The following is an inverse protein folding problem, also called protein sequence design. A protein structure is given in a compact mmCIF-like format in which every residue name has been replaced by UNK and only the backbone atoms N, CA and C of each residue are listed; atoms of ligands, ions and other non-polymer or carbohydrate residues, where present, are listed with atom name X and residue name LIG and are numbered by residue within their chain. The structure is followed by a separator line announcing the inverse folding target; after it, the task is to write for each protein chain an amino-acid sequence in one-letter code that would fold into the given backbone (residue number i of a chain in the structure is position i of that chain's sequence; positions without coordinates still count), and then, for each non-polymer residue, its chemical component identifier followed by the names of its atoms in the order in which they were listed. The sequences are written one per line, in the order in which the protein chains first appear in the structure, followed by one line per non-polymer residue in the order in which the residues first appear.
data_IF_181403443582
#
_entry.id   IF_181403443582
#
_cell.length_a   1.000
_cell.length_b   1.000
_cell.length_c   1.000
_cell.angle_alpha   90.00
_cell.angle_beta   90.00
_cell.angle_gamma   90.00
#
_symmetry.space_group_name_H-M   'P 1'
#
loop_
_entity.id
_entity.type
_entity.pdbx_description
1 polymer ?
#
# COMPACT_ATOMS: atom_id res chain seq x y z
N UNK A 1 4.96 3.10 34.98
CA UNK A 1 4.41 3.44 33.25
C UNK A 1 5.45 2.10 32.28
N UNK A 2 6.27 1.19 32.99
CA UNK A 2 6.23 -0.38 32.60
C UNK A 2 5.35 -1.56 32.11
N UNK A 3 4.43 -1.31 33.57
CA UNK A 3 3.66 -2.47 33.32
C UNK A 3 2.63 -2.56 32.24
N UNK A 4 2.47 -1.70 31.97
CA UNK A 4 1.18 -1.56 30.34
C UNK A 4 1.19 -1.38 29.52
N UNK A 5 2.59 -1.98 28.79
CA UNK A 5 2.82 -2.10 27.60
C UNK A 5 2.29 -2.90 26.79
N UNK A 6 1.14 -2.70 25.72
CA UNK A 6 0.20 -4.26 25.39
C UNK A 6 1.76 -4.90 24.31
N UNK A 7 2.78 -4.16 23.73
CA UNK A 7 3.46 -5.11 22.46
C UNK A 7 4.24 -5.82 23.62
N UNK A 8 4.32 -5.65 25.22
CA UNK A 8 5.92 -6.37 25.63
C UNK A 8 4.51 -7.21 26.43
N UNK A 9 3.58 -7.39 26.84
CA UNK A 9 2.68 -7.77 27.76
C UNK A 9 1.52 -8.87 27.28
N UNK A 10 0.87 -8.45 26.30
CA UNK A 10 -0.24 -9.06 25.38
C UNK A 10 0.32 -10.54 24.87
N UNK A 11 -0.25 -11.77 25.00
CA UNK A 11 -0.03 -12.73 24.40
C UNK A 11 0.19 -12.33 22.54
N UNK A 12 1.13 -13.14 21.87
CA UNK A 12 0.96 -12.45 20.60
C UNK A 12 0.32 -12.85 19.56
N UNK A 13 -0.78 -13.99 20.00
CA UNK A 13 -1.91 -14.10 19.09
C UNK A 13 -2.84 -12.87 19.33
N UNK A 14 -3.23 -12.78 20.52
CA UNK A 14 -4.49 -11.61 20.91
C UNK A 14 -3.66 -10.51 19.96
N UNK A 15 -2.79 -9.96 20.54
CA UNK A 15 -2.12 -8.65 19.91
C UNK A 15 -1.96 -8.65 18.80
N UNK A 16 -1.76 -9.68 17.60
CA UNK A 16 -2.09 -9.93 16.11
C UNK A 16 -3.46 -9.67 15.89
N UNK A 17 -4.21 -10.00 16.72
CA UNK A 17 -5.87 -9.72 16.05
C UNK A 17 -6.15 -8.41 16.77
N UNK A 18 -5.79 -8.01 17.67
CA UNK A 18 -6.20 -6.31 18.39
C UNK A 18 -5.83 -5.53 17.45
N UNK A 19 -4.61 -5.55 16.77
CA UNK A 19 -3.73 -4.68 15.75
C UNK A 19 -4.40 -5.07 14.63
N UNK A 20 -4.47 -6.34 13.94
CA UNK A 20 -4.66 -6.60 12.60
C UNK A 20 -5.93 -6.30 11.97
N UNK A 21 -6.73 -6.50 13.01
CA UNK A 21 -8.11 -6.33 12.38
C UNK A 21 -8.76 -5.06 12.28
N UNK A 22 -8.22 -4.06 12.81
CA UNK A 22 -8.19 -2.51 12.87
C UNK A 22 -7.70 -2.44 11.63
N UNK A 23 -6.63 -2.51 11.43
CA UNK A 23 -5.93 -2.23 9.80
C UNK A 23 -6.19 -2.79 8.92
N UNK A 24 -6.94 -4.08 8.85
CA UNK A 24 -7.60 -4.77 7.62
C UNK A 24 -8.65 -3.80 7.58
N UNK A 25 -9.80 -3.57 8.35
CA UNK A 25 -10.68 -2.62 8.33
C UNK A 25 -10.56 -1.65 7.35
N UNK A 26 -9.31 -1.27 7.73
CA UNK A 26 -8.94 0.50 7.46
C UNK A 26 -8.90 0.40 5.60
N UNK A 27 -7.64 -1.04 5.38
CA UNK A 27 -7.22 -0.97 4.12
C UNK A 27 -8.46 -1.23 3.17
N UNK A 28 -9.33 -2.26 3.92
CA UNK A 28 -10.42 -2.62 3.00
C UNK A 28 -11.26 -1.53 2.85
N UNK A 29 -11.73 -0.53 4.07
CA UNK A 29 -12.18 0.98 3.49
C UNK A 29 -11.84 1.81 2.43
N UNK A 30 -10.12 1.42 2.31
CA UNK A 30 -9.25 1.93 1.47
C UNK A 30 -9.54 1.98 0.33
N UNK A 31 -9.65 0.68 0.28
CA UNK A 31 -10.16 0.18 -1.32
C UNK A 31 -11.58 0.56 -1.91
N UNK A 32 -12.49 0.41 -0.98
CA UNK A 32 -13.79 0.89 -1.18
C UNK A 32 -13.89 2.53 -1.47
N UNK A 33 -13.21 3.48 -0.61
CA UNK A 33 -13.31 4.75 -1.13
C UNK A 33 -12.24 5.04 -2.26
N UNK A 34 -11.42 4.03 -2.64
CA UNK A 34 -11.07 4.62 -4.20
C UNK A 34 -11.82 4.29 -5.48
N UNK A 35 -12.59 3.26 -5.83
CA UNK A 35 -13.48 2.87 -6.62
C UNK A 35 -14.59 4.25 -5.98
N UNK A 36 -15.30 4.71 -5.08
CA UNK A 36 -16.33 5.54 -4.72
C UNK A 36 -16.12 6.85 -5.60
N UNK A 37 -14.55 7.53 -5.45
CA UNK A 37 -14.03 8.45 -5.44
C UNK A 37 -14.29 9.04 -7.24
N UNK A 38 -13.30 7.54 -7.93
CA UNK A 38 -13.43 7.30 -9.37
C UNK A 38 -14.72 7.24 -9.88
N UNK A 39 -16.12 6.65 -9.02
CA UNK A 39 -17.24 6.76 -9.77
C UNK A 39 -18.10 8.23 -9.50
N UNK A 40 -18.10 9.40 -8.67
CA UNK A 40 -17.91 10.69 -8.66
C UNK A 40 -17.40 11.55 -9.80
N UNK A 41 -15.81 11.25 -10.03
CA UNK A 41 -15.38 11.86 -11.40
C UNK A 41 -16.23 10.99 -12.76
N UNK A 42 -16.17 9.83 -12.56
CA UNK A 42 -16.98 9.51 -13.59
C UNK A 42 -18.10 9.57 -14.34
N UNK A 43 -19.09 10.28 -13.24
CA UNK A 43 -20.49 11.02 -13.44
C UNK A 43 -20.68 12.07 -13.53
N UNK A 44 -19.71 12.87 -13.71
CA UNK A 44 -19.26 14.20 -13.81
C UNK A 44 -20.72 14.60 -15.53
N UNK A 45 -21.38 15.40 -15.40
CA UNK A 45 -22.33 16.27 -16.55
C UNK A 45 -21.64 16.56 -17.84
N UNK A 46 -20.36 17.35 -17.37
CA UNK A 46 -19.56 17.53 -18.78
C UNK A 46 -17.91 17.28 -17.98
N UNK A 47 -17.51 16.70 -19.64
CA UNK A 47 -15.53 16.80 -19.53
C UNK A 47 -15.73 15.07 -18.78
N UNK A 48 -16.89 14.80 -18.34
CA UNK A 48 -16.16 13.31 -17.90
C UNK A 48 -14.68 12.19 -17.86
N UNK A 49 -15.33 12.23 -19.48
CA UNK A 49 -14.42 11.47 -20.54
C UNK A 49 -13.03 12.15 -20.16
N UNK A 50 -12.86 13.66 -20.54
CA UNK A 50 -11.27 14.10 -20.53
C UNK A 50 -10.93 14.39 -18.69
N UNK A 51 -11.97 14.42 -17.83
CA UNK A 51 -11.63 13.82 -16.56
C UNK A 51 -10.90 12.71 -16.13
N UNK A 52 -11.40 12.10 -16.51
CA UNK A 52 -11.15 10.32 -16.31
C UNK A 52 -9.61 10.34 -17.13
N UNK A 53 -9.48 10.50 -18.16
CA UNK A 53 -8.27 10.88 -18.63
C UNK A 53 -7.09 11.76 -18.46
N UNK A 54 -7.64 12.68 -17.91
CA UNK A 54 -6.32 13.47 -16.93
C UNK A 54 -6.25 12.83 -15.52
N UNK A 55 -7.11 11.93 -14.70
CA UNK A 55 -6.71 11.19 -13.80
C UNK A 55 -5.62 10.26 -14.16
N UNK A 56 -5.94 10.05 -15.04
CA UNK A 56 -4.64 8.67 -15.56
C UNK A 56 -3.54 9.03 -15.91
N UNK A 57 -3.20 10.55 -16.48
CA UNK A 57 -2.09 11.21 -16.71
C UNK A 57 -1.68 11.42 -15.36
N UNK A 58 -2.07 11.81 -14.55
CA UNK A 58 -2.01 12.11 -13.10
C UNK A 58 -1.29 11.07 -12.03
N UNK A 59 -1.84 9.93 -12.29
CA UNK A 59 -1.88 8.93 -11.11
C UNK A 59 -0.37 8.07 -11.34
N UNK A 60 0.65 8.45 -12.23
CA UNK A 60 2.02 8.00 -12.17
C UNK A 60 2.55 8.55 -11.28
N UNK A 61 2.95 10.07 -11.19
CA UNK A 61 3.27 10.84 -9.82
C UNK A 61 2.15 11.02 -8.36
N UNK A 62 1.14 10.57 -8.21
CA UNK A 62 0.27 10.74 -7.45
C UNK A 62 0.72 8.89 -6.82
N UNK A 63 0.90 8.09 -7.32
CA UNK A 63 1.74 6.89 -7.13
C UNK A 63 3.08 6.92 -6.07
N UNK A 64 3.90 7.67 -7.01
CA UNK A 64 5.14 7.90 -6.58
C UNK A 64 5.42 9.04 -4.96
N UNK A 65 4.30 9.79 -5.12
CA UNK A 65 4.07 10.63 -3.78
C UNK A 65 4.07 9.71 -2.49
N UNK A 66 2.94 8.87 -2.95
CA UNK A 66 2.42 7.65 -2.25
C UNK A 66 3.09 6.70 -1.79
N UNK A 67 3.92 6.58 -2.64
CA UNK A 67 5.40 5.37 -2.40
C UNK A 67 6.34 5.60 -1.60
N UNK A 68 6.98 7.36 -1.70
CA UNK A 68 7.58 7.54 -1.14
C UNK A 68 7.28 7.93 0.49
N UNK A 69 5.95 8.32 0.72
CA UNK A 69 5.16 8.64 2.28
C UNK A 69 5.23 7.06 2.60
N UNK A 70 4.49 6.48 2.26
CA UNK A 70 4.42 4.66 3.00
C UNK A 70 6.23 3.90 2.80
N UNK A 71 6.60 4.09 2.06
CA UNK A 71 7.94 3.19 2.10
C UNK A 71 9.15 4.02 3.36
N UNK A 72 8.81 5.53 3.34
CA UNK A 72 9.83 5.98 4.22
C UNK A 72 8.98 5.56 5.70
N UNK A 73 7.78 5.68 5.74
CA UNK A 73 6.57 5.27 6.72
C UNK A 73 7.22 4.08 7.79
N UNK A 74 7.28 2.58 6.48
CA UNK A 74 7.34 1.13 6.79
C UNK A 74 9.02 1.09 7.64
N UNK A 75 9.91 1.64 6.96
CA UNK A 75 11.37 2.46 7.57
C UNK A 75 11.15 2.75 9.05
N UNK A 76 10.26 3.63 9.36
CA UNK A 76 10.59 4.37 10.27
C UNK A 76 9.56 3.02 11.35
N UNK A 77 8.35 3.02 10.89
CA UNK A 77 7.80 1.67 12.12
C UNK A 77 8.67 0.51 12.21
N UNK A 78 9.09 -0.28 11.69
CA UNK A 78 9.95 -1.08 11.77
C UNK A 78 11.05 -0.61 12.71
N UNK A 79 12.03 0.36 12.26
CA UNK A 79 12.91 1.08 13.51
C UNK A 79 12.54 1.47 14.20
N UNK A 80 11.84 2.02 14.40
CA UNK A 80 10.70 2.52 15.38
C UNK A 80 10.63 1.23 16.88
N UNK A 81 9.78 0.73 16.23
CA UNK A 81 9.08 -0.42 17.04
C UNK A 81 10.23 -1.16 17.66
N UNK A 82 11.62 -1.78 17.27
CA UNK A 82 12.71 -2.21 17.24
C UNK A 82 13.47 -1.80 18.51
N UNK A 83 13.53 -0.29 18.48
CA UNK A 83 14.41 0.45 19.25
C UNK A 83 13.36 0.63 20.48
N UNK A 84 12.05 0.35 20.53
CA UNK A 84 11.20 0.71 21.71
C UNK A 84 11.28 -0.72 22.29
N UNK A 85 11.66 -2.48 21.85
CA UNK A 85 12.15 -3.05 22.14
C UNK A 85 13.09 -3.19 22.94
N UNK A 86 14.08 -2.60 22.55
CA UNK A 86 15.77 -2.47 23.11
C UNK A 86 15.74 -1.54 23.94
N UNK A 87 14.27 -0.53 24.63
CA UNK A 87 13.93 0.11 25.46
C UNK A 87 15.23 1.20 25.39
N UNK A 88 15.22 1.82 23.88
CA UNK A 88 16.31 2.63 23.80
C UNK A 88 15.44 4.10 23.54
N UNK A 89 15.15 4.86 24.62
CA UNK A 89 13.92 6.34 24.90
C UNK A 89 14.91 7.06 23.95
N UNK A 90 15.89 7.89 24.23
CA UNK A 90 16.74 8.83 23.10
C UNK A 90 16.96 7.90 21.64
N UNK A 91 17.48 6.67 21.24
CA UNK A 91 16.88 6.78 19.92
C UNK A 91 15.60 6.37 19.39
N UNK A 92 14.73 5.83 19.60
CA UNK A 92 13.27 5.93 19.74
C UNK A 92 13.01 7.59 19.34
N UNK A 93 13.13 8.09 20.28
CA UNK A 93 13.01 9.90 19.88
C UNK A 93 13.67 10.69 18.55
N UNK A 94 15.01 9.97 18.94
CA UNK A 94 15.63 10.33 16.86
C UNK A 94 15.30 9.73 16.03
N UNK A 95 14.31 8.72 16.24
CA UNK A 95 13.63 7.77 15.42
C UNK A 95 12.55 8.59 14.75
N UNK A 96 11.43 8.67 15.89
CA UNK A 96 10.52 9.77 15.32
C UNK A 96 10.81 11.07 14.65
N UNK A 97 11.79 11.92 15.40
CA UNK A 97 11.94 13.23 14.93
C UNK A 97 12.94 13.11 13.44
N UNK A 98 13.61 11.80 12.92
CA UNK A 98 14.02 12.12 11.78
C UNK A 98 12.79 11.90 10.71
N UNK A 99 11.65 10.81 11.24
CA UNK A 99 10.76 10.25 10.47
C UNK A 99 9.89 11.67 10.31
N UNK A 100 9.66 12.67 11.07
CA UNK A 100 9.17 13.91 11.02
C UNK A 100 9.79 14.72 10.01
N UNK A 101 11.10 14.87 10.20
CA UNK A 101 12.01 15.30 9.05
C UNK A 101 11.90 14.75 7.83
N UNK A 102 12.16 13.53 7.65
CA UNK A 102 12.38 12.74 6.11
C UNK A 102 10.82 13.24 5.70
N UNK A 103 9.72 13.36 5.91
CA UNK A 103 8.09 13.59 5.48
C UNK A 103 8.49 15.10 5.21
N UNK A 104 8.91 16.13 6.58
CA UNK A 104 8.88 17.53 5.57
C UNK A 104 9.69 17.62 4.60
N UNK A 105 11.33 16.87 4.31
CA UNK A 105 11.61 16.84 3.32
C UNK A 105 10.98 15.92 1.73
N UNK A 106 10.17 15.14 1.61
CA UNK A 106 8.76 14.56 1.19
C UNK A 106 8.47 15.44 0.61
N UNK A 107 7.44 16.02 1.50
CA UNK A 107 6.66 17.32 0.88
C UNK A 107 7.24 18.00 0.28
N UNK A 108 8.42 18.78 0.70
CA UNK A 108 9.45 19.95 0.09
C UNK A 108 9.33 19.98 -1.36
N UNK A 109 9.84 18.19 -1.50
CA UNK A 109 10.02 17.84 -2.73
C UNK A 109 8.94 17.90 -3.92
N UNK A 110 7.99 17.47 -3.25
CA UNK A 110 6.50 17.12 -3.66
C UNK A 110 5.87 18.82 -4.23
N UNK A 111 6.28 19.95 -3.38
CA UNK A 111 5.95 21.34 -3.39
C UNK A 111 6.88 21.75 -4.53
N UNK A 112 7.96 21.74 -4.63
CA UNK A 112 9.21 22.10 -5.84
C UNK A 112 8.46 21.81 -6.81
N UNK A 113 8.49 20.43 -7.34
CA UNK A 113 7.47 19.62 -8.33
C UNK A 113 6.54 20.58 -8.71
N UNK A 114 5.20 20.80 -7.68
CA UNK A 114 4.04 20.77 -7.64
C UNK A 114 4.27 22.72 -8.59
N UNK A 115 5.42 23.33 -8.41
CA UNK A 115 5.59 24.51 -9.04
C UNK A 115 6.01 24.19 -10.22
N UNK A 116 7.40 23.94 -10.40
CA UNK A 116 7.83 23.90 -11.82
C UNK A 116 7.95 22.56 -12.44
N UNK A 117 7.79 21.49 -12.17
CA UNK A 117 7.41 20.30 -12.81
C UNK A 117 6.11 20.01 -13.75
N UNK A 118 5.15 19.87 -12.62
CA UNK A 118 3.61 19.53 -13.27
C UNK A 118 3.69 20.20 -14.95
N UNK A 119 3.38 21.20 -15.19
CA UNK A 119 3.50 21.45 -16.57
C UNK A 119 4.17 20.82 -17.77
N UNK A 120 5.72 20.84 -17.37
CA UNK A 120 6.58 20.01 -18.73
C UNK A 120 6.11 18.43 -18.56
N UNK A 121 5.70 17.73 -17.47
CA UNK A 121 5.23 16.46 -16.93
C UNK A 121 4.01 16.28 -17.96
N UNK A 122 2.72 16.44 -17.54
CA UNK A 122 1.84 16.80 -18.26
C UNK A 122 1.55 16.63 -19.64
N UNK A 123 2.67 17.80 -20.41
CA UNK A 123 2.96 18.28 -21.33
C UNK A 123 3.29 17.40 -22.31
N UNK A 124 4.62 16.62 -22.14
CA UNK A 124 4.84 15.42 -22.43
C UNK A 124 3.66 14.60 -22.79
N UNK A 125 3.05 14.08 -22.65
CA UNK A 125 1.83 13.06 -22.60
C UNK A 125 0.51 13.37 -23.15
N UNK A 126 0.03 14.39 -23.08
CA UNK A 126 -1.13 15.32 -24.00
C UNK A 126 -0.96 16.59 -24.71
N UNK A 127 -1.52 16.26 -26.03
CA UNK A 127 -1.75 17.61 -26.73
C UNK A 127 -2.86 18.58 -26.54
N UNK A 128 -4.31 17.65 -25.99
CA UNK A 128 -5.77 17.81 -25.76
C UNK A 128 -5.64 18.92 -24.65
N UNK A 129 -5.72 20.68 -24.67
CA UNK A 129 -6.11 21.63 -23.88
C UNK A 129 -6.70 21.53 -22.75
N UNK A 130 -7.84 20.47 -22.96
CA UNK A 130 -8.97 20.05 -21.78
C UNK A 130 -8.47 19.32 -20.69
N UNK A 131 -7.87 18.12 -21.24
CA UNK A 131 -6.92 17.31 -20.45
C UNK A 131 -5.62 17.92 -19.64
N UNK A 132 -4.95 18.62 -20.59
CA UNK A 132 -3.55 19.23 -19.96
C UNK A 132 -4.28 20.07 -18.83
N UNK A 133 -5.27 21.18 -18.63
CA UNK A 133 -5.34 22.21 -17.91
C UNK A 133 -6.00 21.03 -16.58
N UNK A 134 -6.73 20.14 -16.76
CA UNK A 134 -7.47 19.58 -15.60
C UNK A 134 -6.58 18.58 -14.89
N UNK A 135 -5.78 17.81 -15.60
CA UNK A 135 -4.31 17.36 -14.94
C UNK A 135 -3.61 18.41 -14.46
N UNK A 136 -2.99 19.22 -15.09
CA UNK A 136 -2.43 20.49 -14.17
C UNK A 136 -2.91 20.92 -12.76
N UNK A 137 -3.95 21.11 -12.96
CA UNK A 137 -4.67 21.84 -11.90
C UNK A 137 -4.90 20.89 -10.78
N UNK A 138 -5.24 19.35 -11.27
CA UNK A 138 -5.38 18.44 -10.18
C UNK A 138 -4.30 18.06 -9.75
N UNK A 139 -3.16 18.02 -10.26
CA UNK A 139 -1.73 17.70 -9.54
C UNK A 139 -1.14 18.39 -9.10
N UNK A 140 -1.33 20.04 -9.50
CA UNK A 140 -0.77 21.32 -8.76
C UNK A 140 -1.92 21.04 -6.94
N UNK A 141 -2.84 20.69 -7.06
CA UNK A 141 -3.68 20.75 -5.56
C UNK A 141 -2.96 19.53 -4.81
N UNK A 142 -2.76 18.57 -5.47
CA UNK A 142 -2.15 17.35 -4.68
C UNK A 142 -0.71 17.53 -4.14
N UNK A 143 -0.11 17.97 -5.24
CA UNK A 143 1.62 18.36 -4.92
C UNK A 143 1.86 19.53 -3.81
N UNK A 144 0.62 20.51 -3.99
CA UNK A 144 1.23 21.65 -3.06
C UNK A 144 0.27 21.28 -1.40
N UNK A 145 -0.52 20.87 -1.40
CA UNK A 145 -1.12 20.19 -0.21
C UNK A 145 -0.59 19.01 0.24
N UNK A 146 0.59 17.82 -0.20
CA UNK A 146 1.10 17.18 -0.02
C UNK A 146 1.08 16.78 1.47
N UNK A 147 1.54 17.81 2.30
CA UNK A 147 1.06 17.61 3.53
C UNK A 147 0.49 16.53 4.05
N UNK A 148 -0.81 16.86 3.46
CA UNK A 148 -1.87 15.53 4.41
C UNK A 148 -1.51 14.35 4.29
N UNK A 149 -1.19 13.85 2.93
CA UNK A 149 -0.96 12.17 2.64
C UNK A 149 0.81 12.01 3.17
N UNK A 150 1.54 13.26 2.81
CA UNK A 150 3.27 12.73 3.78
C UNK A 150 3.32 12.54 5.17
N UNK A 151 2.44 13.47 6.25
CA UNK A 151 2.25 13.62 7.48
C UNK A 151 1.36 11.98 7.67
N UNK A 152 0.24 12.00 7.16
CA UNK A 152 -0.52 11.34 7.19
C UNK A 152 0.44 9.54 8.19
N UNK A 153 0.33 9.55 6.30
CA UNK A 153 1.38 8.57 6.22
C UNK A 153 2.57 8.00 7.98
N UNK A 154 3.66 9.19 8.11
CA UNK A 154 4.26 8.90 9.13
C UNK A 154 3.71 8.83 10.72
N UNK A 155 2.37 9.54 10.52
CA UNK A 155 1.92 9.31 11.81
C UNK A 155 1.15 8.50 12.44
N UNK A 156 0.72 7.88 10.75
CA UNK A 156 0.06 6.52 10.94
C UNK A 156 1.26 5.20 11.89
N UNK A 157 2.33 5.27 10.45
CA UNK A 157 3.71 4.30 11.16
C UNK A 157 3.83 4.89 12.92
N UNK A 158 3.71 5.80 13.34
CA UNK A 158 4.55 6.16 14.39
C UNK A 158 3.65 5.63 15.96
N UNK A 159 2.24 5.15 14.92
CA UNK A 159 0.81 4.87 16.04
C UNK A 159 1.15 3.40 16.01
N UNK A 160 1.52 3.21 14.83
CA UNK A 160 1.55 1.59 14.75
C UNK A 160 3.05 0.90 15.20
N UNK A 161 3.85 1.28 14.93
CA UNK A 161 4.73 1.09 15.72
C UNK A 161 5.06 1.28 17.71
N UNK A 162 4.12 1.57 18.18
CA UNK A 162 3.66 2.04 19.39
C UNK A 162 2.34 0.94 19.83
N UNK A 163 1.95 0.41 18.94
CA UNK A 163 0.93 -0.86 19.18
C UNK A 163 -0.62 -0.35 19.34
N UNK A 164 -0.75 0.79 18.78
CA UNK A 164 -1.97 2.05 18.88
C UNK A 164 -2.48 1.74 17.36
N UNK A 165 -2.63 0.64 16.63
CA UNK A 165 -3.29 0.58 15.09
C UNK A 165 -4.47 0.85 14.99
N UNK A 166 -5.61 0.85 16.26
CA UNK A 166 -6.79 1.60 16.17
C UNK A 166 -6.84 3.03 16.35
N UNK A 167 -6.12 3.59 16.92
CA UNK A 167 -5.78 5.42 16.48
C UNK A 167 -5.76 5.57 15.05
N UNK A 168 -4.88 4.55 14.53
CA UNK A 168 -4.44 4.88 12.98
C UNK A 168 -5.27 4.44 12.23
N UNK A 169 -6.37 3.59 12.34
CA UNK A 169 -7.28 3.23 11.81
C UNK A 169 -8.48 4.10 11.80
N UNK A 170 -8.84 5.04 13.13
CA UNK A 170 -10.02 6.21 12.93
C UNK A 170 -9.21 7.21 12.37
N UNK A 171 -8.14 7.77 12.26
CA UNK A 171 -7.90 8.83 11.56
C UNK A 171 -7.89 8.37 10.15
N UNK A 172 -7.79 7.29 9.46
CA UNK A 172 -8.04 6.30 7.77
C UNK A 172 -9.08 6.68 7.68
N UNK A 173 -9.73 6.05 8.53
CA UNK A 173 -11.45 5.49 8.62
C UNK A 173 -12.21 7.41 8.51
N UNK A 174 -11.82 8.31 9.07
CA UNK A 174 -12.49 9.73 9.10
C UNK A 174 -11.86 10.55 7.80
N UNK A 175 -10.29 10.37 7.23
CA UNK A 175 -10.21 10.77 6.07
C UNK A 175 -10.97 10.61 5.02
N UNK A 176 -11.15 9.28 5.03
CA UNK A 176 -11.92 8.29 3.91
C UNK A 176 -13.53 8.37 4.07
N UNK A 177 -14.13 9.23 5.21
CA UNK A 177 -15.38 9.63 5.17
C UNK A 177 -15.48 11.08 4.89
N UNK A 178 -14.40 12.17 5.21
CA UNK A 178 -14.53 13.56 4.92
C UNK A 178 -14.41 13.42 3.23
N UNK A 179 -13.49 12.79 2.74
CA UNK A 179 -13.35 12.57 1.59
C UNK A 179 -14.48 12.42 0.57
N UNK A 180 -15.22 11.20 0.93
CA UNK A 180 -17.15 10.62 0.60
C UNK A 180 -17.55 11.66 0.56
N UNK A 181 -17.89 12.54 1.73
CA UNK A 181 -18.68 13.52 1.94
C UNK A 181 -18.23 14.63 0.79
N UNK A 182 -17.31 15.16 0.64
CA UNK A 182 -16.50 16.07 0.33
C UNK A 182 -16.72 15.71 -1.48
N UNK A 183 -16.42 14.73 -2.33
CA UNK A 183 -16.67 14.70 -3.22
C UNK A 183 -17.69 15.16 -4.03
N UNK A 184 -19.20 15.01 -3.75
CA UNK A 184 -19.99 15.23 -4.07
C UNK A 184 -20.29 16.33 -3.99
N UNK A 185 -19.96 17.65 -2.92
CA UNK A 185 -20.12 18.73 -2.51
C UNK A 185 -19.43 19.66 -3.60
N UNK A 186 -17.79 19.33 -3.17
CA UNK A 186 -17.24 20.13 -4.45
C UNK A 186 -17.11 19.74 -5.81
N UNK A 187 -17.73 18.48 -6.13
CA UNK A 187 -17.86 17.94 -7.77
C UNK A 187 -18.76 18.79 -8.45
N UNK A 188 -19.75 18.56 -7.92
CA UNK A 188 -21.39 18.84 -8.28
C UNK A 188 -21.36 19.94 -7.59
N UNK A 189 -22.18 20.14 -6.54
CA UNK A 189 -22.41 21.85 -5.68
C UNK A 189 -21.71 22.91 -5.88
N UNK A 190 -20.50 22.44 -5.32
CA UNK A 190 -19.22 24.09 -5.96
C UNK A 190 -19.28 23.65 -7.55
N UNK A 191 -19.32 23.27 -8.44
CA UNK A 191 -19.02 22.99 -9.78
C UNK A 191 -17.69 23.28 -10.26
N UNK A 192 -16.59 22.50 -9.21
CA UNK A 192 -15.39 22.46 -9.54
C UNK A 192 -14.77 21.11 -10.11
N UNK A 193 -15.73 20.40 -10.74
CA UNK A 193 -15.36 19.63 -11.17
C UNK A 193 -14.14 18.71 -10.77
N UNK A 194 -13.34 18.11 -11.92
CA UNK A 194 -11.65 17.79 -11.13
C UNK A 194 -11.14 18.45 -10.23
N UNK A 195 -11.12 19.58 -10.46
CA UNK A 195 -10.61 20.38 -9.30
C UNK A 195 -11.22 20.19 -7.48
N UNK A 196 -12.64 19.36 -7.74
CA UNK A 196 -13.43 19.34 -6.31
C UNK A 196 -12.55 17.88 -5.91
N UNK A 197 -12.68 16.95 -6.83
CA UNK A 197 -12.08 15.63 -6.46
C UNK A 197 -10.27 15.76 -5.89
N UNK A 198 -9.59 16.55 -6.40
CA UNK A 198 -8.37 17.00 -5.90
C UNK A 198 -8.66 17.47 -4.55
N UNK A 199 -9.09 18.36 -3.67
CA UNK A 199 -9.60 19.40 -2.59
C UNK A 199 -10.42 18.39 -1.89
N UNK A 200 -10.95 17.45 -2.09
CA UNK A 200 -11.97 16.81 -1.43
C UNK A 200 -10.94 15.35 -0.73
N UNK A 201 -10.02 15.12 -1.84
CA UNK A 201 -8.96 13.70 -1.26
C UNK A 201 -8.02 14.92 -0.03
N UNK A 202 -7.67 15.95 -0.62
CA UNK A 202 -6.42 16.90 0.10
C UNK A 202 -7.08 16.81 1.76
N UNK A 203 -7.69 17.70 1.58
CA UNK A 203 -8.61 17.91 2.36
C UNK A 203 -8.51 16.88 3.76
N UNK A 204 -9.42 15.73 3.17
CA UNK A 204 -9.39 14.49 3.62
C UNK A 204 -7.98 14.04 4.47
N UNK A 205 -7.15 13.77 3.70
CA UNK A 205 -5.78 13.66 4.34
C UNK A 205 -4.95 14.70 5.18
N UNK A 206 -5.72 16.15 4.81
CA UNK A 206 -5.03 16.80 6.23
C UNK A 206 -5.70 16.83 7.57
N UNK A 207 -6.83 16.13 7.40
CA UNK A 207 -7.70 16.35 8.72
C UNK A 207 -7.40 15.20 9.48
N UNK A 208 -6.78 14.10 8.68
CA UNK A 208 -6.58 13.08 9.01
C UNK A 208 -5.57 12.96 9.91
N UNK A 209 -3.93 13.76 8.99
CA UNK A 209 -2.88 14.21 9.70
C UNK A 209 -2.98 14.57 10.78
N UNK A 210 -3.79 15.81 10.73
CA UNK A 210 -3.50 16.72 12.35
C UNK A 210 -4.39 15.54 13.41
N UNK A 211 -5.38 15.19 13.30
CA UNK A 211 -6.22 13.66 13.89
C UNK A 211 -5.26 12.93 14.64
N UNK A 212 -4.15 12.11 13.54
CA UNK A 212 -3.56 11.60 14.33
C UNK A 212 -1.92 11.93 14.65
N UNK A 213 -1.48 13.44 14.34
CA UNK A 213 -0.89 14.45 15.06
C UNK A 213 -1.49 14.70 16.74
N UNK A 214 -2.22 15.20 16.62
CA UNK A 214 -3.04 14.73 17.84
C UNK A 214 -2.92 13.80 18.81
N UNK A 215 -3.41 12.26 18.37
CA UNK A 215 -3.47 11.78 18.66
C UNK A 215 -1.42 10.92 19.00
N UNK A 216 -0.86 11.04 18.51
CA UNK A 216 0.33 10.82 18.19
C UNK A 216 1.14 11.76 19.77
N UNK A 217 0.94 13.14 19.53
CA UNK A 217 1.40 13.89 20.61
C UNK A 217 0.96 13.20 22.05
N UNK A 218 -0.33 13.05 22.57
CA UNK A 218 -0.84 12.43 23.86
C UNK A 218 -1.08 10.90 24.17
N UNK A 219 -0.56 9.99 23.07
CA UNK A 219 -0.66 8.50 23.48
C UNK A 219 0.86 8.13 23.44
N UNK A 220 1.71 8.71 22.58
CA UNK A 220 2.77 7.62 22.33
C UNK A 220 3.93 8.94 23.32
N UNK A 221 4.01 7.80 24.73
CA UNK A 221 4.62 8.92 25.51
C UNK A 221 5.69 7.97 25.91
N UNK A 222 6.37 6.96 25.30
CA UNK A 222 7.45 5.55 24.88
C UNK A 222 8.82 6.35 24.55
N UNK A 223 8.71 7.64 23.92
CA UNK A 223 9.76 8.58 23.74
C UNK A 223 8.83 10.02 23.51
N UNK A 224 10.51 10.74 23.72
CA UNK A 224 9.93 12.35 24.03
C UNK A 224 9.69 13.04 22.20
N UNK A 225 8.93 14.11 22.51
CA UNK A 225 8.82 14.89 21.12
C UNK A 225 9.57 15.97 20.88
N UNK A 226 10.36 16.59 21.36
CA UNK A 226 11.17 17.30 21.41
C UNK A 226 12.20 17.76 20.12
N UNK A 227 11.33 19.58 19.32
CA UNK A 227 11.83 19.53 18.25
C UNK A 227 13.41 18.90 18.21
N UNK A 228 14.12 18.82 19.09
CA UNK A 228 15.87 18.51 19.25
C UNK A 228 16.42 17.47 18.82
N UNK A 229 15.34 16.58 18.43
CA UNK A 229 15.25 15.08 17.52
C UNK A 229 15.08 15.09 16.30
N UNK A 230 14.56 15.94 15.56
CA UNK A 230 14.19 16.10 14.35
C UNK A 230 15.48 16.45 13.72
N UNK A 231 16.67 17.22 14.54
CA UNK A 231 17.86 17.38 13.84
C UNK A 231 18.09 15.75 12.73
N UNK A 232 19.08 16.08 11.71
CA UNK A 232 19.29 15.16 10.90
C UNK A 232 20.24 14.10 11.16
N UNK A 233 20.22 12.67 11.31
CA UNK A 233 21.30 11.98 11.88
C UNK A 233 21.30 10.75 10.38
N UNK A 234 22.41 11.12 10.03
CA UNK A 234 22.68 10.24 9.01
C UNK A 234 22.56 8.64 9.13
N UNK A 235 22.94 8.03 10.26
CA UNK A 235 22.81 6.62 10.48
C UNK A 235 21.58 6.25 11.10
N UNK A 236 20.93 7.49 11.45
CA UNK A 236 19.10 6.69 11.53
C UNK A 236 18.50 6.87 10.18
N UNK A 237 18.52 7.97 9.49
CA UNK A 237 18.29 7.72 7.95
C UNK A 237 18.64 6.80 7.24
N UNK A 238 19.94 6.25 7.18
CA UNK A 238 20.69 5.21 6.95
C UNK A 238 19.58 3.73 7.43
N UNK A 239 19.07 3.78 8.53
CA UNK A 239 18.50 2.10 8.96
C UNK A 239 17.25 2.46 8.93
N UNK A 240 16.37 3.83 8.58
CA UNK A 240 15.29 3.66 8.33
C UNK A 240 14.88 3.40 6.59
N UNK A 241 16.39 3.66 5.73
CA UNK A 241 15.93 3.80 3.91
C UNK A 241 16.40 2.40 3.80
N UNK A 242 17.20 1.89 4.77
CA UNK A 242 17.83 0.42 4.67
C UNK A 242 16.72 -0.83 4.34
N UNK A 243 15.48 -0.27 4.98
CA UNK A 243 13.86 -0.92 5.20
C UNK A 243 13.21 -0.28 4.17
N UNK A 244 12.99 1.23 4.37
CA UNK A 244 11.90 2.04 3.56
C UNK A 244 12.04 2.18 2.43
N UNK A 245 13.41 2.19 1.50
CA UNK A 245 13.68 2.35 0.09
C UNK A 245 13.60 1.34 -0.83
N UNK A 246 13.42 0.27 -0.10
CA UNK A 246 13.03 -1.40 -0.69
C UNK A 246 11.59 -1.45 -0.48
N UNK A 247 10.85 -0.83 0.37
CA UNK A 247 9.22 -0.42 0.48
C UNK A 247 8.89 0.12 -0.96
N UNK A 248 9.53 1.58 -1.14
CA UNK A 248 9.45 2.50 -1.65
C UNK A 248 9.15 1.79 -3.80
N UNK A 249 10.58 1.39 -3.55
CA UNK A 249 10.35 0.63 -5.12
C UNK A 249 9.35 -0.49 -5.39
N UNK A 250 9.19 -1.11 -4.01
CA UNK A 250 7.95 -2.18 -4.13
C UNK A 250 6.49 -1.77 -3.89
N UNK A 251 6.53 -0.52 -3.61
CA UNK A 251 5.21 0.25 -4.18
C UNK A 251 5.32 0.31 -5.99
N UNK A 252 6.01 1.43 -5.68
CA UNK A 252 5.84 1.61 -7.27
C UNK A 252 5.69 0.56 -8.39
N UNK A 253 6.65 -0.62 -8.28
CA UNK A 253 6.72 -2.29 -8.65
C UNK A 253 4.94 -2.42 -9.09
N UNK A 254 4.22 -2.21 -8.43
CA UNK A 254 2.82 -2.51 -8.15
C UNK A 254 2.01 -1.98 -9.57
N UNK A 255 2.18 -0.54 -9.21
CA UNK A 255 1.74 0.49 -10.81
C UNK A 255 2.64 0.03 -11.80
N UNK A 256 3.48 -0.30 -12.04
CA UNK A 256 4.44 -0.58 -13.05
C UNK A 256 3.91 -1.54 -13.29
N UNK A 257 3.74 -3.32 -12.83
CA UNK A 257 3.07 -4.15 -13.51
C UNK A 257 2.00 -4.20 -14.01
N UNK A 258 1.03 -2.90 -13.52
CA UNK A 258 -0.27 -3.17 -13.89
C UNK A 258 -0.34 -2.37 -15.66
N UNK A 259 0.68 -1.64 -15.40
CA UNK A 259 0.86 -0.87 -16.82
C UNK A 259 1.44 -1.58 -17.91
N UNK A 260 2.35 -2.60 -17.74
CA UNK A 260 2.53 -3.42 -18.38
C UNK A 260 1.99 -4.36 -18.99
N UNK A 261 0.75 -5.33 -17.50
CA UNK A 261 0.10 -6.21 -18.17
C UNK A 261 -0.88 -5.58 -19.16
N UNK A 262 -1.20 -4.14 -19.17
CA UNK A 262 -2.30 -3.86 -20.02
C UNK A 262 -1.34 -3.37 -21.22
N UNK A 263 -0.55 -3.23 -21.58
CA UNK A 263 0.49 -3.60 -23.14
C UNK A 263 0.66 -4.83 -23.21
N UNK A 264 0.74 -5.91 -22.09
CA UNK A 264 0.68 -7.26 -23.00
C UNK A 264 -0.42 -7.88 -23.25
N UNK A 265 -2.19 -7.52 -23.15
CA UNK A 265 -3.10 -7.09 -23.07
C UNK A 265 -3.89 -6.64 -24.11
N UNK A 266 -3.09 -5.39 -25.13
CA UNK A 266 -3.56 -4.98 -25.51
C UNK A 266 -4.08 -5.27 -27.25
N UNK A 267 -3.57 -6.57 -27.55
CA UNK A 267 -4.09 -7.54 -28.56
C UNK A 267 -5.66 -7.98 -28.83
N UNK A 268 -5.89 -8.05 -27.32
CA UNK A 268 -7.47 -8.27 -27.00
C UNK A 268 -8.37 -7.38 -26.27
N UNK A 269 -8.78 -5.95 -26.20
CA UNK A 269 -9.32 -5.37 -25.54
C UNK A 269 -10.54 -5.76 -24.62
N UNK A 270 -11.15 -6.60 -25.03
CA UNK A 270 -12.08 -7.44 -23.93
C UNK A 270 -11.37 -8.20 -23.07
N UNK A 271 -9.57 -8.78 -23.21
CA UNK A 271 -9.38 -9.34 -21.85
C UNK A 271 -8.46 -8.32 -21.41
N UNK A 272 -8.34 -6.55 -22.04
CA UNK A 272 -7.72 -5.60 -21.03
C UNK A 272 -8.70 -5.47 -19.85
N UNK A 273 -9.93 -5.10 -20.67
CA UNK A 273 -10.94 -4.73 -20.00
C UNK A 273 -10.98 -5.58 -18.77
N UNK A 274 -11.26 -7.18 -19.15
CA UNK A 274 -11.69 -7.80 -17.79
C UNK A 274 -10.63 -8.26 -17.15
N UNK A 275 -8.70 -7.85 -17.29
CA UNK A 275 -8.11 -7.64 -16.30
C UNK A 275 -7.89 -6.28 -15.58
N UNK A 276 -8.44 -4.82 -15.92
CA UNK A 276 -8.91 -4.33 -15.17
C UNK A 276 -9.77 -3.97 -14.13
N UNK A 277 -10.65 -4.80 -14.34
CA UNK A 277 -11.97 -4.85 -13.82
C UNK A 277 -11.56 -6.05 -12.94
N UNK A 278 -10.96 -7.34 -12.77
CA UNK A 278 -10.41 -8.30 -12.21
C UNK A 278 -9.63 -7.35 -11.01
N UNK A 279 -8.39 -6.62 -11.60
CA UNK A 279 -7.72 -6.06 -10.30
C UNK A 279 -8.07 -5.52 -9.57
N UNK A 280 -9.56 -4.80 -9.59
CA UNK A 280 -9.68 -3.99 -8.84
C UNK A 280 -10.78 -4.84 -7.34
N UNK A 281 -10.88 -6.29 -7.97
CA UNK A 281 -11.57 -7.40 -7.02
C UNK A 281 -9.79 -7.73 -6.35
N UNK A 282 -9.03 -8.18 -7.08
CA UNK A 282 -7.76 -8.52 -6.26
C UNK A 282 -7.07 -7.48 -5.24
N UNK A 283 -7.06 -6.25 -5.63
CA UNK A 283 -7.02 -4.73 -4.71
C UNK A 283 -7.58 -5.04 -3.56
N UNK A 284 -9.03 -5.57 -3.59
CA UNK A 284 -9.47 -5.46 -2.68
C UNK A 284 -9.10 -6.40 -1.50
N UNK A 285 -8.77 -7.66 -2.38
CA UNK A 285 -8.75 -8.74 -1.31
C UNK A 285 -7.03 -8.68 -1.07
N UNK A 286 -6.31 -8.13 -1.49
CA UNK A 286 -4.66 -8.02 -1.16
C UNK A 286 -4.61 -7.20 -0.25
N UNK A 287 -5.39 -5.79 -0.24
CA UNK A 287 -5.23 -4.87 0.58
C UNK A 287 -5.72 -5.45 2.04
N UNK A 288 -6.41 -6.42 2.48
CA UNK A 288 -6.62 -6.98 3.42
C UNK A 288 -5.36 -7.43 4.45
N UNK A 289 -4.75 -8.47 2.87
CA UNK A 289 -3.59 -8.51 3.57
C UNK A 289 -2.70 -7.93 3.63
N UNK A 290 -2.13 -6.68 3.22
CA UNK A 290 -1.13 -5.76 3.53
C UNK A 290 -1.76 -4.93 4.98
N UNK A 291 -2.81 -4.92 4.81
CA UNK A 291 -3.32 -4.48 6.65
C UNK A 291 -2.80 -5.50 7.56
N UNK A 292 -3.00 -6.55 7.37
CA UNK A 292 -2.21 -7.83 8.37
C UNK A 292 -0.93 -7.80 8.63
N UNK A 293 0.13 -7.39 7.08
CA UNK A 293 1.16 -7.17 7.32
C UNK A 293 1.52 -6.19 8.05
N UNK A 294 1.26 -5.21 8.11
CA UNK A 294 1.53 -3.54 9.02
C UNK A 294 1.15 -3.81 10.02
N UNK A 295 0.58 -4.65 10.83
CA UNK A 295 0.28 -5.50 12.20
C UNK A 295 1.71 -6.57 12.60
N UNK A 296 1.61 -7.17 11.57
CA UNK A 296 3.06 -8.35 11.70
C UNK A 296 4.46 -7.56 11.95
N UNK A 297 4.61 -6.52 10.94
CA UNK A 297 5.93 -5.94 10.99
C UNK A 297 6.18 -5.01 12.62
N UNK A 298 5.25 -4.23 13.18
CA UNK A 298 5.77 -3.66 14.37
C UNK A 298 6.09 -4.72 15.64
N UNK A 299 5.19 -6.05 15.72
CA UNK A 299 4.87 -7.00 16.51
C UNK A 299 5.90 -7.69 16.38
N UNK A 300 6.74 -8.30 15.30
CA UNK A 300 7.98 -8.96 15.02
C UNK A 300 9.14 -8.32 15.58
N UNK A 301 9.40 -6.83 14.79
CA UNK A 301 10.80 -5.82 15.31
C UNK A 301 10.21 -5.52 16.48
N UNK A 302 9.45 -5.30 17.25
CA UNK A 302 9.78 -4.94 18.53
C UNK A 302 10.01 -5.63 19.81
N UNK A 303 9.27 -7.51 19.44
CA UNK A 303 9.87 -8.56 19.66
C UNK A 303 11.39 -8.85 19.91
N UNK A 304 11.86 -9.00 18.34
CA UNK A 304 12.86 -8.76 17.97
C UNK A 304 14.05 -8.25 18.60
N UNK A 305 13.37 -6.56 19.07
CA UNK A 305 14.14 -5.66 20.02
C UNK A 305 14.80 -6.35 21.25
N UNK A 306 13.42 -6.85 21.66
CA UNK A 306 13.25 -7.60 23.28
C UNK A 306 14.31 -8.34 23.53
N UNK A 307 14.87 -9.34 22.06
CA UNK A 307 15.69 -10.76 21.78
C UNK A 307 14.91 -11.35 22.37
N UNK A 308 13.77 -11.58 22.55
CA UNK A 308 12.96 -12.64 22.62
C UNK A 308 12.49 -13.63 21.23
N UNK A 309 13.22 -14.69 21.54
CA UNK A 309 13.28 -15.36 20.09
C UNK A 309 11.82 -16.12 20.05
N UNK A 310 11.49 -16.73 21.29
CA UNK A 310 10.17 -17.67 21.38
C UNK A 310 8.42 -16.54 20.53
N UNK A 311 8.52 -15.16 20.80
CA UNK A 311 7.49 -14.29 20.64
C UNK A 311 7.86 -13.71 19.05
N UNK A 312 9.40 -13.65 18.65
CA UNK A 312 9.46 -13.58 17.35
C UNK A 312 8.89 -15.05 16.47
N UNK A 313 8.58 -15.77 16.79
CA UNK A 313 8.39 -17.24 16.24
C UNK A 313 7.30 -17.13 16.39
N UNK A 314 6.56 -17.08 17.18
CA UNK A 314 4.54 -16.81 17.71
C UNK A 314 4.82 -15.66 16.70
N UNK A 315 4.81 -14.31 16.41
CA UNK A 315 4.69 -13.35 15.23
C UNK A 315 4.54 -13.85 14.04
N UNK A 316 5.59 -14.96 13.70
CA UNK A 316 5.88 -15.24 12.39
C UNK A 316 4.73 -16.41 12.04
N UNK A 317 4.23 -16.99 13.00
CA UNK A 317 3.38 -18.47 13.03
C UNK A 317 2.40 -17.31 12.82
N UNK A 318 1.57 -16.59 13.99
CA UNK A 318 0.15 -16.18 13.84
C UNK A 318 0.33 -15.58 12.78
N UNK A 319 1.07 -14.85 12.50
CA UNK A 319 0.55 -13.74 11.09
C UNK A 319 0.85 -14.32 9.84
N UNK A 320 1.37 -15.59 9.79
CA UNK A 320 1.35 -16.31 8.68
C UNK A 320 0.22 -17.33 8.71
N UNK A 321 -0.43 -17.61 9.80
CA UNK A 321 -1.80 -18.40 10.08
C UNK A 321 -2.82 -17.46 9.50
N UNK A 322 -3.31 -16.39 10.05
CA UNK A 322 -3.67 -15.68 9.99
C UNK A 322 -4.27 -14.92 8.64
N UNK A 323 -3.05 -14.05 7.99
CA UNK A 323 -3.27 -14.40 7.05
C UNK A 323 -3.22 -15.21 5.49
N UNK A 324 -3.09 -16.44 6.48
CA UNK A 324 -3.88 -17.75 4.83
C UNK A 324 -5.31 -17.89 5.39
N UNK A 325 -5.77 -17.95 6.25
CA UNK A 325 -7.34 -18.02 6.60
C UNK A 325 -8.31 -17.10 5.94
N UNK A 326 -7.29 -15.58 5.96
CA UNK A 326 -8.01 -14.18 5.84
C UNK A 326 -7.64 -14.73 4.09
N UNK A 327 -6.91 -15.01 3.27
CA UNK A 327 -6.85 -15.52 1.80
C UNK A 327 -7.33 -16.28 1.30
N UNK A 328 -7.76 -17.60 1.95
CA UNK A 328 -8.48 -18.59 1.83
C UNK A 328 -10.27 -18.03 1.64
N UNK A 329 -10.46 -17.01 2.79
CA UNK A 329 -11.68 -16.60 2.67
C UNK A 329 -11.93 -15.64 1.86
N UNK A 330 -11.11 -15.14 1.04
CA UNK A 330 -11.40 -14.33 -0.14
C UNK A 330 -11.43 -15.05 -0.82
N UNK A 331 -10.64 -16.13 -1.57
CA UNK A 331 -10.48 -16.97 -2.22
C UNK A 331 -11.42 -17.34 -2.89
N UNK A 332 -12.33 -18.39 -1.52
CA UNK A 332 -13.75 -18.66 -1.64
C UNK A 332 -14.77 -17.77 -1.41
N UNK A 333 -14.89 -16.74 -1.48
CA UNK A 333 -15.94 -15.81 -1.77
C UNK A 333 -15.48 -15.15 -3.17
N UNK A 334 -14.46 -15.29 -3.70
CA UNK A 334 -13.99 -15.26 -5.10
C UNK A 334 -14.55 -15.99 -5.97
N UNK A 335 -14.43 -17.40 -5.76
CA UNK A 335 -14.63 -18.32 -6.70
C UNK A 335 -16.36 -19.19 -6.39
N UNK A 336 -17.14 -19.03 -4.99
CA UNK A 336 -18.13 -19.14 -5.28
C UNK A 336 -19.45 -17.99 -5.79
N UNK A 337 -18.85 -16.62 -6.05
CA UNK A 337 -19.68 -16.00 -6.28
C UNK A 337 -19.02 -15.22 -8.23
N UNK A 338 -18.42 -15.79 -8.92
CA UNK A 338 -17.59 -14.78 -9.51
C UNK A 338 -18.42 -14.00 -10.56
N UNK A 339 -20.07 -14.96 -10.87
CA UNK A 339 -21.31 -13.68 -11.54
C UNK A 339 -21.57 -12.97 -11.01
N UNK A 340 -21.87 -12.61 -9.50
CA UNK A 340 -21.54 -11.49 -9.19
C UNK A 340 -20.94 -10.41 -9.17
N UNK A 341 -19.61 -10.59 -8.86
CA UNK A 341 -18.77 -9.80 -9.02
C UNK A 341 -18.71 -9.25 -10.55
N UNK A 342 -18.90 -10.41 -11.96
CA UNK A 342 -19.15 -9.64 -13.55
C UNK A 342 -20.38 -9.28 -13.22
N UNK A 343 -21.06 -9.05 -12.48
CA UNK A 343 -22.49 -8.37 -12.37
C UNK A 343 -22.25 -6.82 -11.77
N UNK A 344 -21.60 -6.92 -10.43
CA UNK A 344 -21.60 -5.55 -9.82
C UNK A 344 -20.40 -4.62 -10.73
N UNK A 345 -19.81 -5.21 -11.20
CA UNK A 345 -18.49 -4.21 -12.43
C UNK A 345 -18.71 -3.78 -13.53
N UNK A 346 -20.07 -4.98 -14.13
CA UNK A 346 -20.71 -4.38 -15.24
C UNK A 346 -19.66 -4.51 -16.45
N UNK A 347 -19.40 -6.24 -16.11
CA UNK A 347 -18.53 -6.95 -17.13
C UNK A 347 -18.98 -6.84 -18.94
N UNK A 348 -20.00 -6.66 -18.97
CA UNK A 348 -20.34 -6.63 -20.40
C UNK A 348 -19.80 -7.42 -21.19
N UNK A 349 -18.96 -7.28 -22.39
CA UNK A 349 -18.79 -8.15 -23.31
C UNK A 349 -17.73 -8.50 -23.01
N UNK A 350 -16.72 -8.33 -21.88
CA UNK A 350 -15.66 -8.87 -21.32
C UNK A 350 -16.16 -10.08 -19.84
N UNK A 351 -17.41 -10.30 -20.21
CA UNK A 351 -17.66 -11.36 -18.59
C UNK A 351 -16.90 -12.29 -18.75
N UNK A 352 -16.65 -13.37 -19.91
CA UNK A 352 -15.86 -14.40 -20.08
C UNK A 352 -14.62 -14.43 -19.87
N UNK A 353 -14.06 -13.57 -19.88
CA UNK A 353 -12.39 -13.59 -19.79
C UNK A 353 -12.38 -12.75 -18.23
N UNK A 354 -13.55 -12.08 -18.23
CA UNK A 354 -13.73 -11.72 -16.36
C UNK A 354 -13.63 -12.57 -15.22
N UNK A 355 -14.74 -13.61 -15.43
CA UNK A 355 -14.89 -14.99 -14.95
C UNK A 355 -13.81 -15.90 -14.81
N UNK A 356 -13.15 -16.32 -16.21
CA UNK A 356 -11.69 -16.69 -15.96
C UNK A 356 -10.52 -15.93 -15.40
N UNK A 357 -11.00 -14.53 -15.67
CA UNK A 357 -9.58 -14.05 -14.21
C UNK A 357 -9.58 -14.20 -13.06
N UNK A 358 -11.21 -14.12 -12.60
CA UNK A 358 -11.61 -14.11 -10.70
C UNK A 358 -11.02 -15.54 -10.80
N UNK A 359 -11.54 -16.85 -11.70
CA UNK A 359 -11.68 -18.13 -11.26
C UNK A 359 -10.35 -18.82 -10.95
N UNK A 360 -9.59 -18.25 -12.28
CA UNK A 360 -8.02 -18.79 -12.09
C UNK A 360 -7.01 -17.89 -11.30
N UNK A 361 -6.99 -16.55 -11.09
CA UNK A 361 -6.15 -15.85 -10.75
C UNK A 361 -6.53 -16.08 -9.02
N UNK A 362 -7.93 -16.43 -8.40
CA UNK A 362 -8.01 -16.23 -7.38
C UNK A 362 -7.35 -17.49 -6.45
N UNK A 363 -6.91 -18.07 -7.23
CA UNK A 363 -6.09 -19.56 -6.51
C UNK A 363 -4.83 -18.62 -6.05
N UNK A 364 -4.29 -17.82 -6.64
CA UNK A 364 -3.07 -17.39 -6.19
C UNK A 364 -3.10 -16.43 -5.20
N UNK A 365 -4.20 -15.78 -4.56
CA UNK A 365 -4.48 -14.86 -3.21
C UNK A 365 -3.75 -15.82 -2.10
N UNK A 366 -3.87 -17.10 -1.90
CA UNK A 366 -3.46 -17.52 -0.58
C UNK A 366 -1.80 -17.67 -1.01
N UNK A 367 -1.26 -18.15 -1.81
CA UNK A 367 0.37 -17.69 -2.04
C UNK A 367 1.06 -16.20 -1.94
N UNK A 368 0.21 -15.37 -2.54
CA UNK A 368 0.16 -13.96 -2.95
C UNK A 368 -0.11 -13.36 -0.94
N UNK A 369 -0.56 -14.20 -0.42
CA UNK A 369 -0.72 -13.51 0.89
C UNK A 369 -0.13 -13.84 2.00
N UNK A 370 0.69 -14.90 1.54
CA UNK A 370 2.23 -15.45 2.20
C UNK A 370 3.10 -14.35 2.01
N UNK A 371 3.17 -14.45 0.85
CA UNK A 371 4.59 -13.56 -0.40
C UNK A 371 4.19 -12.22 0.62
N UNK A 372 3.28 -11.39 0.91
CA UNK A 372 2.80 -9.77 1.42
C UNK A 372 3.13 -10.27 3.06
N UNK A 373 3.28 -11.28 3.45
CA UNK A 373 3.37 -11.73 5.43
C UNK A 373 4.63 -11.67 5.49
N UNK A 374 5.58 -12.71 4.47
CA UNK A 374 6.94 -12.52 4.85
C UNK A 374 7.17 -11.22 4.40
N UNK A 375 7.05 -10.53 3.70
CA UNK A 375 7.85 -8.84 3.54
C UNK A 375 7.41 -8.02 4.84
N UNK A 376 6.58 -8.32 5.54
CA UNK A 376 6.02 -7.87 7.27
C UNK A 376 7.41 -8.16 7.99
N UNK A 377 6.91 -9.53 7.84
CA UNK A 377 8.54 -10.09 8.46
C UNK A 377 9.93 -10.03 8.29
N UNK A 378 10.67 -9.98 6.68
CA UNK A 378 11.41 -9.35 6.76
C UNK A 378 12.15 -8.04 6.71
N UNK A 379 10.99 -7.02 6.68
CA UNK A 379 10.85 -5.63 6.85
C UNK A 379 11.17 -5.33 8.85
N UNK A 380 10.32 -6.64 9.40
CA UNK A 380 10.65 -6.68 10.83
C UNK A 380 12.00 -7.13 11.38
N UNK A 381 12.43 -7.59 10.29
CA UNK A 381 14.05 -8.43 10.90
C UNK A 381 15.23 -7.61 10.10
N UNK A 382 15.14 -6.63 9.56
CA UNK A 382 15.77 -5.55 8.84
C UNK A 382 16.84 -6.43 7.48
N UNK A 383 15.57 -7.33 6.87
CA UNK A 383 15.38 -7.86 5.55
C UNK A 383 15.24 -7.05 4.45
N UNK A 384 15.21 -5.67 4.40
CA UNK A 384 14.80 -5.03 3.18
C UNK A 384 15.18 -5.47 1.93
N UNK A 385 16.11 -5.79 1.89
CA UNK A 385 16.65 -6.33 0.24
C UNK A 385 16.29 -7.73 -0.07
N UNK A 386 15.95 -8.94 0.94
CA UNK A 386 15.14 -9.95 0.55
C UNK A 386 13.54 -9.60 -0.07
N UNK A 387 12.84 -8.30 1.03
CA UNK A 387 11.69 -8.01 0.73
C UNK A 387 11.47 -7.54 -0.71
N UNK A 388 12.42 -6.53 -1.07
CA UNK A 388 12.56 -6.46 -2.80
C UNK A 388 13.03 -7.55 -3.54
N UNK A 389 13.64 -8.67 -2.91
CA UNK A 389 13.95 -9.74 -4.53
C UNK A 389 12.30 -10.31 -4.51
N UNK A 390 11.63 -10.42 -3.07
CA UNK A 390 10.35 -11.05 -3.43
C UNK A 390 9.52 -10.22 -4.28
N UNK A 391 9.38 -8.76 -3.93
CA UNK A 391 8.63 -7.74 -5.08
C UNK A 391 9.11 -7.77 -6.05
N UNK A 392 10.15 -7.81 -6.40
CA UNK A 392 10.80 -7.98 -8.09
C UNK A 392 10.41 -9.22 -8.95
N UNK A 393 10.38 -10.72 -7.98
CA UNK A 393 10.12 -11.55 -8.05
C UNK A 393 8.38 -11.46 -9.03
N UNK A 394 7.89 -11.35 -8.06
CA UNK A 394 6.18 -11.20 -7.85
C UNK A 394 5.58 -10.27 -8.81
N UNK A 395 6.77 -9.02 -9.34
CA UNK A 395 5.84 -7.51 -10.08
C UNK A 395 6.70 -7.43 -11.04
N UNK A 396 7.40 -7.95 -11.77
CA UNK A 396 8.39 -7.88 -12.33
C UNK A 396 8.75 -8.99 -13.54
N UNK A 397 9.95 -9.93 -12.36
CA UNK A 397 10.58 -10.66 -13.26
C UNK A 397 10.16 -11.87 -13.89
N UNK A 398 9.42 -12.62 -12.81
CA UNK A 398 8.22 -13.77 -13.13
C UNK A 398 7.21 -13.10 -13.97
N UNK A 399 6.39 -12.34 -13.61
CA UNK A 399 5.05 -12.13 -13.92
C UNK A 399 5.19 -11.39 -15.38
N UNK A 400 5.70 -10.64 -15.83
CA UNK A 400 6.25 -9.77 -16.91
C UNK A 400 6.63 -11.10 -18.19
N UNK A 401 7.75 -11.57 -17.82
CA UNK A 401 8.12 -12.61 -19.17
C UNK A 401 7.00 -14.17 -19.10
N UNK A 402 6.17 -14.72 -18.25
CA UNK A 402 5.19 -15.32 -18.15
C UNK A 402 4.36 -14.94 -19.24
N UNK A 403 3.74 -13.98 -18.61
CA UNK A 403 2.38 -13.34 -19.22
C UNK A 403 2.67 -12.71 -20.31
N UNK A 404 3.98 -12.01 -21.03
CA UNK A 404 3.91 -12.06 -22.58
C UNK A 404 4.85 -13.36 -22.94
N UNK A 405 4.84 -14.23 -22.31
CA UNK A 405 5.27 -15.58 -23.56
C UNK A 405 3.72 -16.20 -23.74
N UNK A 406 2.98 -16.70 -22.73
CA UNK A 406 1.77 -16.86 -23.06
C UNK A 406 0.59 -16.14 -23.82
N UNK A 407 0.86 -14.72 -23.85
CA UNK A 407 0.51 -14.01 -24.73
C UNK A 407 0.80 -13.91 -25.89
N UNK A 408 2.13 -14.54 -26.74
CA UNK A 408 2.99 -14.91 -27.57
C UNK A 408 2.16 -15.96 -28.26
N UNK A 409 1.91 -17.03 -27.19
CA UNK A 409 0.95 -18.27 -27.65
C UNK A 409 -0.40 -18.74 -27.70
N UNK A 410 -1.28 -17.15 -26.92
CA UNK A 410 -2.27 -17.36 -27.32
C UNK A 410 -2.23 -16.61 -28.96
N UNK A 411 -1.84 -15.46 -29.14
CA UNK A 411 -2.05 -15.14 -30.40
C UNK A 411 -1.13 -15.96 -31.55
N UNK A 412 0.16 -16.81 -31.20
CA UNK A 412 0.30 -17.57 -32.53
C UNK A 412 -0.36 -19.03 -32.56
N UNK A 413 -1.10 -19.41 -31.51
CA UNK A 413 -1.96 -20.70 -31.61
C UNK A 413 -3.45 -20.35 -31.45
N UNK A 414 -3.94 -19.35 -31.44
CA UNK A 414 -5.22 -19.31 -31.22
C UNK A 414 -5.84 -20.01 -29.97
N UNK A 415 -5.08 -19.92 -28.95
CA UNK A 415 -5.24 -20.48 -27.69
C UNK A 415 -6.52 -19.73 -26.41
N UNK A 416 -7.07 -20.04 -25.68
CA UNK A 416 -8.01 -19.73 -24.86
C UNK A 416 -6.98 -18.28 -24.07
N UNK A 417 -7.13 -16.89 -23.78
CA UNK A 417 -7.29 -16.05 -23.50
C UNK A 417 -6.31 -16.57 -22.04
N UNK A 418 -7.26 -17.09 -21.52
CA UNK A 418 -7.41 -17.47 -19.89
C UNK A 418 -5.68 -18.12 -19.68
N UNK A 419 -5.17 -18.76 -20.70
CA UNK A 419 -3.68 -19.04 -20.22
C UNK A 419 -2.85 -17.73 -19.68
N UNK A 420 -2.82 -16.59 -20.09
CA UNK A 420 -1.87 -15.62 -19.63
C UNK A 420 -2.50 -15.77 -17.98
N UNK A 421 -3.69 -15.90 -17.63
CA UNK A 421 -4.10 -15.68 -15.80
C UNK A 421 -3.42 -16.77 -14.95
N UNK A 422 -2.56 -18.07 -15.54
CA UNK A 422 -1.66 -19.06 -14.96
C UNK A 422 -0.53 -17.93 -14.72
N UNK A 423 0.00 -17.20 -15.83
CA UNK A 423 0.94 -17.21 -15.37
C UNK A 423 1.21 -15.86 -13.62
N UNK A 424 0.23 -15.70 -12.95
CA UNK A 424 -0.01 -15.28 -12.09
C UNK A 424 0.25 -16.11 -10.67
N UNK A 425 -0.82 -17.16 -10.94
CA UNK A 425 -0.59 -18.42 -10.16
C UNK A 425 0.96 -18.93 -10.12
N UNK A 426 2.00 -19.26 -11.35
CA UNK A 426 3.35 -19.99 -11.53
C UNK A 426 3.90 -18.81 -10.91
N UNK A 427 3.83 -17.49 -10.90
CA UNK A 427 4.40 -16.45 -9.63
C UNK A 427 4.57 -16.23 -9.00
N UNK A 428 3.35 -16.21 -8.03
CA UNK A 428 3.19 -16.04 -6.67
C UNK A 428 3.75 -17.55 -5.75
N UNK A 429 3.49 -18.73 -6.59
CA UNK A 429 4.10 -19.95 -6.14
C UNK A 429 5.05 -20.13 -6.29
N UNK A 430 6.57 -19.46 -7.37
CA UNK A 430 7.54 -19.50 -7.40
C UNK A 430 8.05 -18.70 -6.17
N UNK A 431 7.17 -17.46 -6.69
CA UNK A 431 7.49 -16.42 -5.49
C UNK A 431 7.40 -16.55 -4.01
N UNK A 432 6.69 -17.55 -3.70
CA UNK A 432 6.48 -18.06 -1.70
C UNK A 432 7.52 -18.91 -1.58
N UNK A 433 8.17 -20.08 -3.02
CA UNK A 433 9.36 -21.15 -2.63
C UNK A 433 10.73 -20.26 -2.70
N UNK A 434 11.08 -19.09 -3.09
CA UNK A 434 12.13 -18.25 -2.92
C UNK A 434 11.48 -17.41 -1.44
N UNK A 435 10.48 -17.37 -1.27
CA UNK A 435 10.12 -16.12 0.17
C UNK A 435 10.27 -17.09 1.19
N UNK A 436 10.01 -18.61 1.33
CA UNK A 436 10.48 -19.47 2.19
C UNK A 436 11.68 -19.69 2.46
N UNK A 437 12.66 -19.79 1.73
CA UNK A 437 13.85 -19.90 1.57
C UNK A 437 14.78 -18.78 2.48
N UNK A 438 14.35 -17.25 1.73
CA UNK A 438 14.62 -16.53 2.44
C UNK A 438 14.56 -16.65 4.26
N UNK A 439 13.27 -16.96 4.39
CA UNK A 439 12.62 -16.75 5.51
C UNK A 439 13.64 -17.87 6.65
N UNK A 440 14.17 -19.10 6.34
CA UNK A 440 14.94 -19.89 6.60
C UNK A 440 16.32 -19.53 6.85
N UNK A 441 16.80 -19.13 5.91
CA UNK A 441 18.37 -17.72 5.93
C UNK A 441 17.80 -16.47 6.92
N UNK A 442 17.11 -15.68 7.10
CA UNK A 442 17.15 -14.47 7.98
C UNK A 442 17.21 -15.23 9.50
N UNK A 443 15.81 -15.88 9.34
CA UNK A 443 16.00 -16.84 11.12
C UNK A 443 17.29 -17.19 11.59
N UNK A 444 18.17 -18.57 10.23
CA UNK A 444 19.79 -18.87 10.43
C UNK A 444 20.48 -17.43 11.14
N UNK A 445 20.45 -16.38 10.61
CA UNK A 445 21.32 -15.57 10.51
C UNK A 445 21.14 -14.49 11.44
N UNK A 446 20.00 -14.39 11.97
CA UNK A 446 19.59 -12.74 12.73
C UNK A 446 18.72 -13.17 14.16
N UNK A 447 18.01 -14.91 14.09
CA UNK A 447 18.01 -15.07 15.35
C UNK A 447 18.20 -15.93 16.27
N UNK A 448 20.09 -15.29 16.22
CA UNK A 448 21.18 -16.19 17.17
C UNK A 448 21.17 -14.78 18.31
N UNK A 449 20.22 -14.87 19.59
CA UNK A 449 20.05 -14.37 20.70
C UNK A 449 20.75 -15.02 21.73
N UNK A 450 22.05 -14.43 22.04
CA UNK A 450 22.99 -14.67 23.35
C UNK A 450 21.53 -15.26 24.62
#
# INVERSE_FOLDING_TARGET
MEENNKMKNEPVNKLMLQMGVPMILSMALQAVYNIVDSAFVGNMKEGSEAALNALTLVFPIQMLMVALAIGTGVGVNALLARTLGQRNREKASKVAGNGLLLATVIYIICVLFGLFGIKAYISSQTRNALVLSMSVDYLRICCLLSFGVVFFSIFEKLLQATGRSLYSTIGQVTGAIINMILDPILIYGFNLGVQGAAYATVIGQILSALLLAVFHMRLNKEFDHGLTYTKPNKRIIKEIYSIGLPAIIAQALMSLMVYAMNLILKFDASAQTAYGLFYKVQQFVLFMAFGLRDAITPIIAFSYGMQNKKRVKDGIKYGLIYTIVLMVAGTLITELFPNFFATLFNAGQSRIYFISAVRIISISFVFAGINIAFQGVYQALNGGMESLVVSLLRQAILILPLAWGFSKLVIQYDMDVSLIWYAFVITEVLSCVVGWVFLRRIEKKKMVFD
#
